data_IF_551617824877
#
_entry.id   IF_551617824877
#
_cell.length_a   1.000
_cell.length_b   1.000
_cell.length_c   1.000
_cell.angle_alpha   90.00
_cell.angle_beta   90.00
_cell.angle_gamma   90.00
#
_symmetry.space_group_name_H-M   'P 1'
#
loop_
_entity.id
_entity.type
_entity.pdbx_description
1 polymer ?
#
# COMPACT_ATOMS: atom_id res chain seq x y z
N UNK A 1 -0.35 -0.01 -10.29
CA UNK A 1 -1.26 -0.44 -9.34
C UNK A 1 -2.32 0.62 -9.23
N UNK A 2 -1.92 1.74 -8.51
CA UNK A 2 -2.39 2.61 -8.30
C UNK A 2 -4.12 3.32 -9.14
N UNK A 3 -3.53 3.46 -10.32
CA UNK A 3 -4.57 3.55 -11.67
C UNK A 3 -5.43 2.66 -11.92
N UNK A 4 -4.73 0.86 -11.44
CA UNK A 4 -5.78 -0.13 -11.92
C UNK A 4 -6.66 -0.19 -11.01
N UNK A 5 -6.50 0.40 -9.75
CA UNK A 5 -8.12 0.61 -8.74
C UNK A 5 -8.51 1.61 -8.72
N UNK A 6 -8.36 2.51 -9.78
CA UNK A 6 -9.17 3.90 -10.05
C UNK A 6 -8.22 5.17 -8.93
N UNK A 7 -7.59 5.00 -8.50
CA UNK A 7 -7.05 5.67 -7.14
C UNK A 7 -6.92 7.59 -8.18
N UNK A 8 -6.80 7.63 -9.07
CA UNK A 8 -6.26 8.48 -10.03
C UNK A 8 -7.30 9.70 -10.31
N UNK A 9 -8.91 8.88 -10.13
CA UNK A 9 -9.67 9.53 -9.88
C UNK A 9 -10.35 10.36 -8.41
N UNK A 10 -9.66 9.46 -7.64
CA UNK A 10 -9.80 10.47 -6.19
C UNK A 10 -8.29 11.53 -6.37
N UNK A 11 -7.36 10.92 -6.67
CA UNK A 11 -6.18 12.18 -6.86
C UNK A 11 -6.77 13.35 -7.43
N UNK A 12 -7.39 13.11 -8.20
CA UNK A 12 -7.97 14.46 -9.37
C UNK A 12 -8.98 15.39 -8.35
N UNK A 13 -9.68 14.95 -7.67
CA UNK A 13 -10.34 15.42 -7.07
C UNK A 13 -9.72 16.53 -5.35
N UNK A 14 -8.56 15.30 -4.65
CA UNK A 14 -8.25 16.03 -3.96
C UNK A 14 -7.08 16.80 -4.26
N UNK A 15 -6.98 17.03 -5.20
CA UNK A 15 -5.77 18.48 -6.12
C UNK A 15 -6.53 19.19 -6.46
N UNK A 16 -7.73 18.97 -6.98
CA UNK A 16 -8.04 20.13 -8.09
C UNK A 16 -8.02 20.03 -9.46
N UNK A 17 -7.38 19.27 -9.86
CA UNK A 17 -6.52 18.80 -11.26
C UNK A 17 -7.67 17.72 -12.28
N UNK A 18 -8.59 18.30 -12.80
CA UNK A 18 -8.86 16.84 -13.27
C UNK A 18 -8.22 16.62 -14.66
N UNK A 19 -6.94 17.04 -14.90
CA UNK A 19 -6.09 17.19 -16.32
C UNK A 19 -5.25 16.00 -15.62
N UNK A 20 -5.05 15.41 -14.51
CA UNK A 20 -4.18 14.55 -13.71
C UNK A 20 -4.44 13.06 -14.76
N UNK A 21 -3.61 12.28 -15.13
CA UNK A 21 -3.90 11.27 -16.61
C UNK A 21 -3.39 10.19 -15.36
N UNK A 22 -2.64 10.16 -14.76
CA UNK A 22 -2.15 9.17 -13.96
C UNK A 22 -1.64 9.73 -12.34
N UNK A 23 -1.50 8.45 -11.41
CA UNK A 23 -1.32 8.40 -10.02
C UNK A 23 0.40 8.14 -10.09
N UNK A 24 1.24 8.38 -11.44
CA UNK A 24 2.41 8.43 -11.59
C UNK A 24 2.99 10.02 -10.97
N UNK A 25 1.90 11.21 -11.43
CA UNK A 25 1.57 12.98 -11.14
C UNK A 25 2.54 12.68 -9.38
N UNK A 26 2.17 11.51 -8.51
CA UNK A 26 2.46 11.49 -7.59
C UNK A 26 4.27 12.14 -6.71
N UNK A 27 4.91 11.64 -8.07
CA UNK A 27 5.99 11.33 -8.27
C UNK A 27 6.97 12.75 -9.15
N UNK A 28 5.62 13.81 -9.51
CA UNK A 28 5.89 14.80 -10.14
C UNK A 28 5.17 15.84 -9.92
N UNK A 29 3.97 16.66 -10.90
CA UNK A 29 3.37 17.26 -10.45
C UNK A 29 2.73 17.49 -9.31
N UNK A 30 2.07 16.49 -9.12
CA UNK A 30 0.94 15.84 -7.85
C UNK A 30 2.17 15.73 -6.30
N UNK A 31 3.57 15.79 -6.66
CA UNK A 31 4.31 15.30 -5.14
C UNK A 31 3.68 15.56 -3.84
N UNK A 32 3.05 17.12 -3.82
CA UNK A 32 2.93 17.91 -2.52
C UNK A 32 1.05 16.89 -1.79
N UNK A 33 1.03 15.82 -2.88
CA UNK A 33 -0.29 15.22 -2.44
C UNK A 33 -0.06 13.37 -1.70
N UNK A 34 1.47 13.23 -1.53
CA UNK A 34 1.96 12.14 -1.65
C UNK A 34 3.41 11.96 -0.23
N UNK A 35 3.06 11.69 0.65
CA UNK A 35 4.11 11.15 1.53
C UNK A 35 4.30 9.85 2.25
N UNK A 36 5.52 9.47 1.27
CA UNK A 36 6.22 8.16 1.67
C UNK A 36 6.82 7.97 2.76
N UNK A 37 6.10 6.77 3.58
CA UNK A 37 7.47 6.05 4.60
C UNK A 37 7.37 5.15 4.77
N UNK A 38 8.00 4.38 5.99
CA UNK A 38 8.35 3.22 5.81
C UNK A 38 7.85 2.70 7.51
N UNK A 39 6.95 1.33 7.81
CA UNK A 39 7.14 1.14 8.73
C UNK A 39 7.84 0.37 9.69
N UNK A 40 9.04 0.19 9.41
CA UNK A 40 10.67 0.03 9.56
C UNK A 40 10.97 1.72 9.20
N UNK A 41 11.44 2.38 10.58
CA UNK A 41 11.86 3.99 9.42
C UNK A 41 13.14 3.86 9.27
N UNK A 42 14.25 2.97 9.85
CA UNK A 42 15.79 2.48 9.78
C UNK A 42 15.92 1.39 9.01
N UNK A 43 17.10 1.52 8.38
CA UNK A 43 17.66 0.41 7.58
C UNK A 43 18.02 -0.56 8.63
N UNK A 44 17.52 -1.74 8.66
CA UNK A 44 17.89 -2.71 9.54
C UNK A 44 18.36 -4.42 8.83
N UNK A 45 19.16 -4.70 9.58
CA UNK A 45 19.59 -5.85 8.95
C UNK A 45 19.19 -7.14 9.77
N UNK A 46 18.97 -8.43 9.79
CA UNK A 46 18.48 -9.74 10.19
C UNK A 46 19.31 -10.93 9.70
N UNK A 47 20.39 -11.30 10.65
CA UNK A 47 21.46 -12.50 10.44
C UNK A 47 22.37 -11.81 8.94
N UNK A 48 22.75 -10.40 8.87
CA UNK A 48 23.76 -9.73 7.72
C UNK A 48 23.12 -9.50 6.78
N UNK A 49 21.78 -9.70 6.37
CA UNK A 49 20.86 -9.27 5.07
C UNK A 49 20.38 -8.16 5.36
N UNK A 50 19.61 -7.62 4.62
CA UNK A 50 18.23 -6.77 4.65
C UNK A 50 17.57 -7.42 5.26
N UNK A 51 16.75 -6.64 6.29
CA UNK A 51 15.35 -7.02 6.33
C UNK A 51 14.07 -6.70 5.63
N UNK A 52 13.52 -7.92 5.36
CA UNK A 52 12.35 -8.29 4.45
C UNK A 52 11.20 -8.37 4.64
N UNK A 53 10.85 -7.77 6.30
CA UNK A 53 9.33 -8.02 6.67
C UNK A 53 8.96 -9.22 7.66
N UNK A 54 10.38 -10.34 7.63
CA UNK A 54 10.16 -11.76 7.97
C UNK A 54 11.69 -11.59 8.91
N UNK A 55 11.55 -12.34 10.39
CA UNK A 55 10.13 -12.36 10.87
C UNK A 55 9.30 -11.00 11.23
N UNK A 56 8.12 -11.18 11.31
CA UNK A 56 7.16 -10.18 11.50
C UNK A 56 7.69 -8.94 12.45
N UNK A 57 7.39 -7.93 12.27
CA UNK A 57 8.68 -6.77 12.55
C UNK A 57 7.34 -6.78 14.38
N UNK A 58 5.95 -6.95 14.27
CA UNK A 58 5.81 -6.93 15.79
C UNK A 58 5.79 -8.26 16.67
N UNK A 59 6.44 -9.47 16.03
CA UNK A 59 7.25 -10.01 17.29
C UNK A 59 8.68 -9.35 18.00
N UNK A 60 8.94 -8.36 17.08
CA UNK A 60 10.21 -8.11 17.92
C UNK A 60 9.90 -6.79 18.42
N UNK A 61 10.36 -6.50 19.58
CA UNK A 61 9.83 -5.77 20.88
C UNK A 61 10.92 -4.27 20.07
N UNK A 62 12.22 -4.69 19.68
CA UNK A 62 12.54 -3.03 19.10
C UNK A 62 11.94 -2.43 17.94
N UNK A 63 11.42 -3.87 17.28
CA UNK A 63 10.94 -3.24 15.80
C UNK A 63 9.70 -2.76 15.82
N UNK A 64 8.82 -3.45 16.96
CA UNK A 64 7.22 -3.03 17.75
C UNK A 64 7.84 -1.16 18.30
N UNK A 65 8.81 -0.90 18.86
CA UNK A 65 9.02 0.37 19.72
C UNK A 65 9.25 0.70 18.72
N UNK A 66 9.90 1.04 17.39
CA UNK A 66 9.89 2.11 16.46
C UNK A 66 8.57 2.32 15.77
N UNK A 67 7.57 1.38 15.73
CA UNK A 67 6.04 1.31 15.10
C UNK A 67 5.37 1.95 15.94
N UNK A 68 5.79 1.89 17.29
CA UNK A 68 4.82 2.62 18.40
C UNK A 68 4.60 4.07 18.66
N UNK A 69 6.38 3.96 18.59
CA UNK A 69 7.31 5.40 18.47
C UNK A 69 7.45 6.66 17.29
N UNK A 70 7.40 6.25 16.36
CA UNK A 70 7.49 6.69 15.34
C UNK A 70 6.27 5.87 14.22
N UNK A 71 6.18 5.64 13.73
CA UNK A 71 4.81 4.92 12.45
C UNK A 71 3.95 5.60 12.96
N UNK A 72 3.46 4.79 14.61
CA UNK A 72 1.92 5.99 15.08
C UNK A 72 1.74 7.17 15.07
N UNK A 73 2.88 7.71 15.59
CA UNK A 73 3.08 9.26 15.59
C UNK A 73 2.73 10.17 14.01
N UNK A 74 3.57 9.35 13.21
CA UNK A 74 3.34 10.10 11.57
C UNK A 74 1.98 9.73 11.38
N UNK A 75 1.33 8.72 11.28
CA UNK A 75 -0.41 8.35 11.23
C UNK A 75 -1.31 9.32 11.82
N UNK A 76 -0.87 9.23 13.42
CA UNK A 76 -1.36 10.50 13.95
C UNK A 76 -1.91 11.99 13.54
N UNK A 77 -0.61 12.06 12.68
CA UNK A 77 -0.39 13.77 12.39
C UNK A 77 -1.24 13.87 10.82
N UNK A 78 -1.34 13.16 10.30
CA UNK A 78 -1.73 12.78 8.84
C UNK A 78 -3.49 12.31 8.79
N UNK A 79 -4.48 12.78 9.28
CA UNK A 79 -5.37 13.20 9.50
C UNK A 79 -6.47 12.67 8.48
N UNK A 80 -5.89 13.55 7.66
CA UNK A 80 -6.72 13.44 6.58
C UNK A 80 -6.43 12.92 5.18
N UNK A 81 -5.43 11.97 5.41
CA UNK A 81 -4.59 10.81 4.63
C UNK A 81 -5.02 9.83 4.55
N UNK A 82 -4.97 9.08 3.45
CA UNK A 82 -5.48 7.83 2.56
C UNK A 82 -4.12 6.98 2.72
N UNK A 83 -4.01 6.10 3.51
CA UNK A 83 -2.91 4.73 3.75
C UNK A 83 -2.75 4.05 2.83
N UNK A 84 -1.99 3.59 2.13
CA UNK A 84 -1.43 2.66 1.08
C UNK A 84 -0.43 1.77 1.24
N UNK A 85 -0.49 1.01 2.31
CA UNK A 85 0.22 -0.25 2.86
C UNK A 85 0.53 -1.50 1.45
N UNK A 86 2.02 -1.48 1.29
CA UNK A 86 2.36 -2.39 0.09
C UNK A 86 2.78 -3.64 0.82
N UNK A 87 2.07 -4.51 0.60
CA UNK A 87 1.99 -5.85 0.93
C UNK A 87 1.84 -6.39 1.91
N UNK A 88 1.99 -7.86 2.66
CA UNK A 88 1.20 -8.21 4.10
C UNK A 88 1.89 -8.05 5.34
N UNK A 89 2.72 -7.84 5.05
CA UNK A 89 3.92 -7.24 6.24
C UNK A 89 3.42 -6.08 6.97
N UNK A 90 3.18 -4.88 5.83
CA UNK A 90 3.03 -3.15 6.25
C UNK A 90 1.26 -3.77 6.48
N UNK A 91 0.20 -4.11 5.97
CA UNK A 91 -0.73 -4.37 6.30
C UNK A 91 -1.45 -5.05 7.34
N UNK A 92 -0.13 -5.79 8.13
CA UNK A 92 -0.62 -6.32 9.57
C UNK A 92 -0.26 -5.34 10.44
N UNK A 93 0.68 -4.40 10.15
CA UNK A 93 1.47 -2.93 11.11
C UNK A 93 -0.15 -2.44 10.96
N UNK A 94 -0.24 -1.90 9.98
CA UNK A 94 -1.60 -0.82 9.92
C UNK A 94 -2.83 -1.31 10.77
N UNK A 95 -3.01 -2.98 10.66
CA UNK A 95 -3.95 -3.42 11.40
C UNK A 95 -3.82 -3.18 12.95
N UNK A 96 -2.51 -3.36 13.18
CA UNK A 96 -2.39 -3.64 14.94
C UNK A 96 -2.05 -2.13 15.16
N UNK A 97 -1.85 -1.15 14.62
CA UNK A 97 -2.18 0.50 14.83
C UNK A 97 -3.47 0.87 15.09
N UNK A 98 -3.98 0.00 14.31
CA UNK A 98 -6.19 0.04 14.83
C UNK A 98 -6.07 1.60 13.85
N UNK A 99 -5.80 1.76 12.52
CA UNK A 99 -5.85 2.89 11.82
C UNK A 99 -7.55 2.28 11.65
N UNK A 100 -8.32 3.39 11.06
CA UNK A 100 -9.52 3.20 10.49
C UNK A 100 -9.60 2.31 8.99
N UNK A 101 -10.36 1.30 8.58
CA UNK A 101 -10.36 0.66 8.06
C UNK A 101 -10.73 1.09 6.55
N UNK A 102 -11.78 2.69 7.07
CA UNK A 102 -11.62 3.27 5.52
C UNK A 102 -11.06 4.04 4.99
N UNK A 103 -9.87 4.89 6.10
CA UNK A 103 -8.62 4.98 5.89
C UNK A 103 -7.31 4.39 5.02
N UNK A 104 -7.59 3.27 5.05
CA UNK A 104 -6.45 2.36 4.59
C UNK A 104 -6.78 1.18 3.41
N UNK A 105 -5.95 1.71 2.46
CA UNK A 105 -6.15 0.30 1.19
C UNK A 105 -5.65 -0.52 1.33
N UNK A 106 -6.05 -1.61 2.29
CA UNK A 106 -4.93 -3.37 1.86
C UNK A 106 -5.34 -3.56 0.87
N UNK A 107 -4.40 -4.87 0.46
CA UNK A 107 -3.99 -5.72 -0.74
C UNK A 107 -3.31 -5.60 -1.33
N UNK A 108 -2.61 -4.48 -1.85
CA UNK A 108 -1.73 -3.68 -2.95
C UNK A 108 -0.20 -5.15 -2.63
N UNK A 109 -0.01 -5.76 -3.87
CA UNK A 109 1.29 -6.15 -3.30
C UNK A 109 2.50 -5.34 -3.65
N UNK A 110 3.37 -5.53 -2.44
CA UNK A 110 4.59 -5.03 -2.36
C UNK A 110 5.71 -4.93 -3.74
N UNK A 111 5.85 -3.67 -4.31
CA UNK A 111 6.45 -3.53 -5.49
C UNK A 111 7.91 -4.55 -5.70
N UNK A 112 8.30 -5.03 -4.78
CA UNK A 112 9.70 -5.87 -4.65
C UNK A 112 10.06 -6.82 -5.99
N UNK A 113 11.23 -7.13 -6.44
CA UNK A 113 10.93 -8.26 -7.68
C UNK A 113 11.09 -9.16 -7.25
N UNK A 114 10.77 -9.84 -6.19
CA UNK A 114 10.15 -11.04 -5.81
C UNK A 114 8.78 -11.20 -6.11
N UNK A 115 7.88 -9.83 -5.89
CA UNK A 115 6.74 -9.84 -5.98
C UNK A 115 5.97 -10.09 -8.15
N UNK A 116 7.19 -9.69 -8.38
CA UNK A 116 7.07 -9.49 -10.45
C UNK A 116 5.52 -10.15 -10.51
N UNK A 117 5.76 -11.31 -10.75
CA UNK A 117 4.51 -11.98 -11.19
C UNK A 117 3.40 -12.23 -10.50
N UNK A 118 2.78 -11.25 -9.39
CA UNK A 118 1.68 -11.08 -9.09
C UNK A 118 1.50 -9.69 -9.09
N UNK A 119 2.43 -8.85 -9.59
CA UNK A 119 2.22 -7.53 -10.18
C UNK A 119 1.64 -7.44 -11.83
N UNK A 120 2.55 -8.14 -12.09
CA UNK A 120 1.99 -8.78 -13.46
C UNK A 120 0.99 -8.87 -13.36
N UNK A 121 0.41 -10.09 -13.15
CA UNK A 121 -1.59 -10.71 -12.64
C UNK A 121 -2.27 -9.62 -12.31
N UNK A 122 -1.71 -8.43 -11.44
CA UNK A 122 -2.47 -7.62 -10.34
C UNK A 122 -2.34 -6.36 -12.39
N UNK A 123 -1.81 -6.21 -12.98
CA UNK A 123 -1.74 -4.99 -14.16
C UNK A 123 -2.43 -5.77 -14.78
N UNK A 124 -2.93 -6.83 -15.10
CA UNK A 124 -3.39 -7.60 -16.27
C UNK A 124 -2.10 -7.76 -17.33
N UNK A 125 -1.12 -8.11 -16.92
CA UNK A 125 0.08 -8.04 -18.17
C UNK A 125 0.05 -9.56 -18.14
N UNK A 126 -0.07 -10.45 -17.35
CA UNK A 126 0.04 -11.53 -17.47
C UNK A 126 -1.71 -12.79 -16.91
N UNK A 127 -1.96 -13.41 -18.09
CA UNK A 127 -3.00 -13.96 -18.06
C UNK A 127 -2.94 -15.07 -17.04
N UNK A 128 -4.30 -14.79 -16.54
CA UNK A 128 -4.10 -16.46 -15.31
C UNK A 128 -3.87 -17.92 -15.41
N UNK A 129 -4.03 -18.15 -17.17
CA UNK A 129 -3.74 -19.77 -17.03
C UNK A 129 -2.10 -19.72 -17.58
N UNK A 130 -1.50 -18.77 -17.42
CA UNK A 130 0.18 -18.65 -17.10
C UNK A 130 0.80 -18.71 -16.27
N UNK A 131 0.04 -18.46 -14.94
CA UNK A 131 0.66 -18.40 -13.27
C UNK A 131 1.52 -19.33 -13.14
N UNK A 132 2.49 -19.14 -11.73
CA UNK A 132 3.12 -20.03 -11.37
C UNK A 132 2.16 -20.76 -10.04
N UNK A 133 2.26 -22.11 -9.80
CA UNK A 133 2.21 -22.18 -8.57
C UNK A 133 2.33 -21.70 -7.15
N UNK A 134 2.88 -20.47 -7.77
CA UNK A 134 3.05 -18.99 -6.56
C UNK A 134 2.53 -17.81 -6.22
N UNK A 135 1.64 -18.27 -7.18
CA UNK A 135 0.83 -16.92 -7.23
C UNK A 135 -0.45 -17.28 -7.03
N UNK A 136 -1.11 -17.10 -6.31
CA UNK A 136 -2.99 -17.08 -6.13
C UNK A 136 -3.75 -15.99 -6.27
N UNK A 137 -4.27 -16.11 -7.64
CA UNK A 137 -4.83 -15.73 -8.80
C UNK A 137 -6.38 -14.66 -7.97
N UNK A 138 -6.75 -16.19 -7.09
CA UNK A 138 -8.26 -15.73 -6.34
C UNK A 138 -8.16 -14.51 -5.17
N UNK A 139 -6.52 -14.55 -4.52
CA UNK A 139 -6.57 -13.49 -3.43
C UNK A 139 -6.49 -12.60 -4.22
N UNK A 140 -5.72 -12.46 -5.50
CA UNK A 140 -5.20 -11.15 -6.14
C UNK A 140 -6.53 -10.36 -6.63
N UNK A 141 -7.26 -11.28 -7.23
CA UNK A 141 -8.59 -10.79 -7.97
C UNK A 141 -9.59 -10.34 -6.32
N UNK A 142 -9.66 -10.82 -5.62
CA UNK A 142 -10.62 -10.00 -4.31
C UNK A 142 -10.37 -9.37 -3.95
N UNK A 143 -8.77 -8.54 -3.70
CA UNK A 143 -7.70 -7.95 -3.03
C UNK A 143 -8.30 -6.46 -4.29
N UNK A 144 -7.97 -6.87 -5.45
CA UNK A 144 -8.35 -5.74 -6.12
C UNK A 144 -9.97 -4.96 -6.52
N UNK A 145 -10.92 -6.19 -6.37
CA UNK A 145 -11.83 -5.55 -6.01
C UNK A 145 -12.77 -4.75 -5.06
N UNK A 146 -11.78 -5.41 -3.49
CA UNK A 146 -11.96 -4.82 -3.03
C UNK A 146 -11.50 -3.48 -2.75
N UNK A 147 -10.41 -3.12 -3.40
CA UNK A 147 -9.70 -1.73 -3.77
C UNK A 147 -10.61 -0.72 -4.73
N UNK A 148 -10.85 -1.36 -5.58
CA UNK A 148 -11.61 -0.96 -6.32
C UNK A 148 -13.12 -0.24 -6.01
N UNK A 149 -13.87 -1.21 -5.32
CA UNK A 149 -15.36 -0.54 -4.24
C UNK A 149 -15.02 0.69 -3.28
N UNK A 150 -13.52 0.17 -2.60
CA UNK A 150 -13.35 1.43 -1.57
C UNK A 150 -12.79 2.82 -2.17
N UNK A 151 -12.10 2.55 -3.17
CA UNK A 151 -11.71 3.97 -3.70
C UNK A 151 -13.21 4.28 -4.32
N UNK A 152 -14.46 3.46 -4.98
CA UNK A 152 -15.70 4.16 -5.30
C UNK A 152 -16.10 4.75 -3.80
N UNK A 153 -15.91 4.26 -2.70
CA UNK A 153 -16.66 4.68 -1.47
C UNK A 153 -16.02 6.50 -1.26
N UNK A 154 -14.65 6.01 -1.47
CA UNK A 154 -13.76 7.96 -1.70
C UNK A 154 -14.80 8.73 -2.10
N UNK A 155 -14.57 8.67 -3.19
CA UNK A 155 -15.66 9.04 -4.09
C UNK A 155 -16.83 9.60 -3.46
N UNK A 156 -17.65 9.22 -3.03
CA UNK A 156 -18.54 8.89 -2.57
C UNK A 156 -19.16 9.30 -0.92
N UNK A 157 -18.30 10.04 -0.59
CA UNK A 157 -18.25 10.90 0.36
C UNK A 157 -18.30 12.27 0.53
N UNK A 158 -19.15 12.80 0.89
CA UNK A 158 -19.10 14.27 0.65
C UNK A 158 -19.37 15.09 2.52
#
# INVERSE_FOLDING_TARGET
>A
MLDHIGLCEWLRRVTGNPHLASCRELFGTANPFVHMTSAIRYPTFFKGKNYSGSPDPLNSPLLREIIDTILRREVQQLRDAIFVPLGDTVASVFEYLRVEDTRVLFGLPHPSGANRERINYFLDKKPRHLLSSKTNPVKIDAARKRLQAKVVELLSDD
#
